data_IF_319048628456
#
_entry.id   IF_319048628456
#
_cell.length_a   1.000
_cell.length_b   1.000
_cell.length_c   1.000
_cell.angle_alpha   90.00
_cell.angle_beta   90.00
_cell.angle_gamma   90.00
#
_symmetry.space_group_name_H-M   'P 1'
#
loop_
_entity.id
_entity.type
_entity.pdbx_description
1 polymer ?
#
# COMPACT_ATOMS: atom_id res chain seq x y z
N UNK A 1 69.36 -4.45 -25.32
CA UNK A 1 68.85 -5.52 -26.51
C UNK A 1 67.51 -5.71 -26.16
N UNK A 2 66.22 -5.47 -26.51
CA UNK A 2 65.32 -5.42 -26.45
C UNK A 2 64.75 -7.41 -26.62
N UNK A 3 63.98 -7.68 -26.03
CA UNK A 3 62.83 -8.84 -26.51
C UNK A 3 61.45 -8.34 -25.90
N UNK A 4 60.56 -8.26 -26.71
CA UNK A 4 59.16 -8.05 -26.75
C UNK A 4 58.30 -9.60 -26.20
N UNK A 5 57.08 -9.67 -25.94
CA UNK A 5 55.49 -10.06 -26.11
C UNK A 5 55.80 -10.93 -25.17
N UNK A 6 54.64 -11.80 -24.43
CA UNK A 6 53.04 -12.30 -25.26
C UNK A 6 52.61 -12.05 -23.23
N UNK A 7 51.31 -11.25 -23.25
CA UNK A 7 49.81 -11.54 -23.68
C UNK A 7 49.53 -12.60 -22.78
N UNK A 8 48.88 -12.86 -21.77
CA UNK A 8 47.24 -13.38 -21.67
C UNK A 8 47.15 -13.67 -20.00
N UNK A 9 46.05 -13.53 -19.38
CA UNK A 9 44.75 -13.36 -19.74
C UNK A 9 44.33 -12.75 -18.44
N UNK A 10 43.94 -11.61 -17.68
CA UNK A 10 42.99 -10.70 -16.68
C UNK A 10 41.92 -11.29 -16.57
N UNK A 11 41.24 -12.04 -15.52
CA UNK A 11 40.01 -13.15 -15.80
C UNK A 11 38.91 -11.34 -15.25
N UNK A 12 38.35 -10.68 -16.05
CA UNK A 12 37.45 -9.93 -15.95
C UNK A 12 36.06 -10.54 -15.28
N UNK A 13 35.92 -11.35 -14.43
CA UNK A 13 34.53 -11.74 -13.52
C UNK A 13 34.05 -10.56 -12.88
N UNK A 14 34.12 -9.36 -13.59
CA UNK A 14 32.95 -8.29 -13.31
C UNK A 14 31.97 -8.57 -13.27
N UNK A 15 31.77 -9.42 -12.02
CA UNK A 15 30.31 -9.59 -11.55
C UNK A 15 29.41 -8.10 -11.50
N UNK A 16 28.55 -8.18 -11.86
CA UNK A 16 27.44 -7.37 -11.95
C UNK A 16 26.99 -6.92 -10.42
N UNK A 17 27.55 -5.56 -9.72
CA UNK A 17 27.48 -5.34 -8.49
C UNK A 17 25.72 -4.57 -8.59
N UNK A 18 24.55 -5.60 -8.51
CA UNK A 18 23.26 -5.02 -8.29
C UNK A 18 22.89 -4.00 -7.62
N UNK A 19 23.18 -2.39 -7.97
CA UNK A 19 23.34 -1.33 -7.40
C UNK A 19 22.01 -1.38 -6.45
N UNK A 20 21.91 -1.44 -5.20
CA UNK A 20 20.83 -1.64 -4.38
C UNK A 20 19.07 -0.74 -5.09
N UNK A 21 18.44 -1.16 -5.16
CA UNK A 21 17.20 -0.76 -5.72
C UNK A 21 16.57 0.55 -5.03
N UNK A 22 16.66 1.52 -5.28
CA UNK A 22 16.23 3.01 -4.88
C UNK A 22 14.71 2.28 -4.48
N UNK A 23 14.74 2.60 -2.67
CA UNK A 23 13.74 1.96 -1.97
C UNK A 23 12.07 2.69 -2.72
N UNK A 24 11.59 1.76 -3.40
CA UNK A 24 10.64 2.44 -3.69
C UNK A 24 9.46 2.69 -2.98
N UNK A 25 8.69 4.84 -3.33
CA UNK A 25 8.05 5.36 -2.75
C UNK A 25 6.53 4.31 -2.41
N UNK A 26 6.07 4.65 -1.03
CA UNK A 26 4.74 4.10 -1.11
C UNK A 26 3.58 4.68 -2.13
N UNK A 27 2.81 4.26 -2.43
CA UNK A 27 1.77 3.77 -3.30
C UNK A 27 0.34 3.87 -2.81
N UNK A 28 -0.36 4.72 -3.21
CA UNK A 28 -1.86 5.06 -2.74
C UNK A 28 -2.65 3.59 -2.38
N UNK A 29 -2.23 2.26 -2.88
CA UNK A 29 -2.81 0.90 -3.40
C UNK A 29 -1.82 0.05 -2.36
N UNK A 30 -0.58 0.72 -1.79
CA UNK A 30 0.49 0.08 -1.46
C UNK A 30 -0.60 -1.07 0.02
N UNK A 31 -1.58 -0.53 0.70
CA UNK A 31 -2.22 -1.10 2.09
C UNK A 31 -2.16 -2.36 1.78
N UNK A 32 -3.19 -2.81 0.91
CA UNK A 32 -3.64 -4.24 0.72
C UNK A 32 -2.23 -5.27 -0.21
N UNK A 33 -1.19 -4.54 -0.74
CA UNK A 33 -0.18 -5.61 -1.06
C UNK A 33 0.28 -6.48 -0.16
N UNK A 34 0.83 -7.53 -0.76
CA UNK A 34 1.41 -8.39 -0.11
C UNK A 34 0.63 -9.23 1.30
N UNK A 35 -0.32 -8.63 1.17
CA UNK A 35 -1.47 -9.48 2.58
C UNK A 35 -1.11 -11.05 2.98
N UNK A 36 -0.96 -11.18 4.40
CA UNK A 36 -0.93 -12.72 4.37
C UNK A 36 -1.45 -12.28 6.14
N UNK A 37 -2.57 -13.44 6.26
CA UNK A 37 -3.02 -13.43 7.41
C UNK A 37 -2.06 -13.41 8.66
N UNK A 38 -1.21 -14.16 8.34
CA UNK A 38 -0.25 -14.62 10.04
C UNK A 38 0.51 -13.05 10.10
N UNK A 39 0.82 -12.31 9.26
CA UNK A 39 1.33 -10.90 8.65
C UNK A 39 0.41 -9.78 8.99
N UNK A 40 -0.13 -9.91 9.38
CA UNK A 40 -1.50 -8.50 9.54
C UNK A 40 -1.41 -7.47 10.24
N UNK A 41 -0.54 -7.56 11.50
CA UNK A 41 0.39 -6.50 12.01
C UNK A 41 1.59 -5.72 11.39
N UNK A 42 2.29 -6.34 10.13
CA UNK A 42 2.89 -5.98 9.42
C UNK A 42 2.09 -5.49 8.38
N UNK A 43 1.26 -5.57 7.73
CA UNK A 43 0.13 -5.24 6.65
C UNK A 43 -0.53 -3.66 7.47
N UNK A 44 -1.20 -3.95 8.22
CA UNK A 44 -1.40 -2.61 9.02
C UNK A 44 -0.42 -1.93 9.36
N UNK A 45 0.49 -1.55 10.16
CA UNK A 45 1.53 -0.81 9.90
C UNK A 45 2.36 -0.11 8.80
N UNK A 46 2.78 -1.21 7.81
CA UNK A 46 2.74 -0.32 6.09
C UNK A 46 1.47 0.52 5.62
N UNK A 47 -0.14 0.31 6.14
CA UNK A 47 -0.95 0.82 5.49
C UNK A 47 -1.19 2.11 6.26
N UNK A 48 -0.73 2.41 7.45
CA UNK A 48 -0.71 3.40 8.47
C UNK A 48 0.18 4.51 7.89
N UNK A 49 1.64 4.74 7.01
CA UNK A 49 2.19 5.12 6.29
C UNK A 49 1.66 5.29 5.35
N UNK A 50 0.62 4.66 4.42
CA UNK A 50 -0.14 5.16 3.34
C UNK A 50 -1.16 5.94 3.29
N UNK A 51 -1.75 5.64 4.20
CA UNK A 51 -2.89 6.92 5.23
C UNK A 51 -2.35 7.54 5.23
N UNK A 52 -1.28 8.27 6.04
CA UNK A 52 -0.19 9.00 6.55
C UNK A 52 0.27 10.44 5.06
N UNK A 53 0.71 9.76 4.00
CA UNK A 53 1.39 10.22 3.11
C UNK A 53 0.05 10.27 1.95
N UNK A 54 -1.13 9.70 2.08
CA UNK A 54 -2.39 10.48 1.34
C UNK A 54 -3.72 10.64 1.86
N UNK A 55 -3.29 11.69 3.04
CA UNK A 55 -4.45 11.57 4.04
C UNK A 55 -5.71 12.14 3.28
N UNK A 56 -5.50 12.92 1.69
CA UNK A 56 -7.20 13.48 1.21
C UNK A 56 -7.69 12.23 0.25
N UNK A 57 -6.80 10.88 -0.29
CA UNK A 57 -7.72 10.09 -0.30
C UNK A 57 -8.61 9.11 0.02
N UNK A 58 -10.16 8.58 -0.10
CA UNK A 58 -10.50 7.96 0.89
C UNK A 58 -10.03 6.39 0.40
N UNK A 59 -9.27 5.72 -0.27
CA UNK A 59 -9.09 4.54 -0.85
C UNK A 59 -8.00 4.01 0.20
N UNK A 60 -7.12 4.96 0.44
CA UNK A 60 -6.01 4.39 1.88
C UNK A 60 -6.98 3.68 2.84
N UNK A 61 -8.00 4.15 3.27
CA UNK A 61 -8.67 4.44 4.33
C UNK A 61 -10.09 3.53 4.31
N UNK A 62 -10.34 3.09 3.70
CA UNK A 62 -11.35 2.03 2.74
C UNK A 62 -10.26 0.81 3.29
N UNK A 63 -8.96 0.63 2.20
CA UNK A 63 -8.48 -0.52 2.12
C UNK A 63 -7.89 -0.72 3.61
N UNK A 64 -7.33 0.15 4.80
CA UNK A 64 -7.10 0.06 5.77
C UNK A 64 -7.98 -0.60 7.08
N UNK A 65 -9.45 -0.41 6.74
CA UNK A 65 -10.87 -0.79 7.54
C UNK A 65 -10.53 -2.35 6.61
N UNK A 66 -10.35 -2.83 5.76
CA UNK A 66 -10.46 -4.13 5.63
C UNK A 66 -9.32 -4.88 6.46
N UNK A 67 -8.01 -4.77 6.70
CA UNK A 67 -7.53 -4.90 7.44
C UNK A 67 -7.46 -4.95 8.98
N UNK A 68 -8.41 -3.72 9.03
CA UNK A 68 -8.64 -3.86 10.45
C UNK A 68 -10.13 -5.16 10.83
N UNK A 69 -11.06 -5.06 10.15
CA UNK A 69 -11.64 -6.44 10.13
C UNK A 69 -11.72 -7.40 10.24
N UNK A 70 -10.36 -8.10 9.59
CA UNK A 70 -9.34 -8.81 9.19
C UNK A 70 -8.66 -9.73 10.20
N UNK A 71 -8.42 -8.39 11.37
CA UNK A 71 -7.80 -8.80 12.57
C UNK A 71 -8.75 -8.62 13.77
N UNK A 72 -10.54 -9.02 13.54
CA UNK A 72 -11.65 -8.43 14.40
C UNK A 72 -11.64 -7.34 14.91
N UNK A 73 -10.96 -6.10 14.36
CA UNK A 73 -11.02 -4.70 15.24
C UNK A 73 -12.62 -4.37 14.09
N UNK A 74 -13.43 -4.85 14.32
CA UNK A 74 -14.64 -4.15 13.60
C UNK A 74 -15.09 -2.67 13.98
N UNK A 75 -14.84 -2.36 14.80
CA UNK A 75 -15.00 -0.83 15.59
C UNK A 75 -14.32 -0.21 14.97
N UNK A 76 -12.87 -0.53 14.85
CA UNK A 76 -11.93 0.41 13.97
C UNK A 76 -12.28 0.38 12.58
N UNK A 77 -12.59 -0.76 12.18
CA UNK A 77 -12.51 -0.71 10.95
C UNK A 77 -13.70 0.15 10.57
N UNK A 78 -15.08 0.60 10.96
CA UNK A 78 -15.89 1.24 11.05
C UNK A 78 -15.72 2.70 11.09
N UNK A 79 -14.90 3.14 12.02
CA UNK A 79 -14.32 4.19 12.10
C UNK A 79 -13.41 5.01 10.89
N UNK A 80 -12.97 3.73 9.77
CA UNK A 80 -12.30 4.06 9.00
C UNK A 80 -13.31 4.27 7.64
N UNK A 81 -13.93 3.32 7.82
CA UNK A 81 -14.83 3.65 6.46
C UNK A 81 -15.91 4.50 6.39
N UNK A 82 -16.14 5.57 7.80
CA UNK A 82 -16.73 6.96 8.53
C UNK A 82 -16.07 8.20 7.93
N UNK A 83 -14.71 7.97 7.73
CA UNK A 83 -13.76 9.14 7.70
C UNK A 83 -13.71 8.70 6.44
N UNK A 84 -13.20 8.06 5.49
CA UNK A 84 -13.04 7.61 4.10
C UNK A 84 -14.33 8.15 3.05
N UNK A 85 -16.05 7.66 3.64
CA UNK A 85 -16.72 8.37 3.12
C UNK A 85 -17.06 9.74 3.28
N UNK A 86 -16.79 10.42 4.51
CA UNK A 86 -16.44 12.05 4.30
C UNK A 86 -15.93 12.74 3.35
N UNK A 87 -14.50 12.37 3.37
CA UNK A 87 -13.58 12.31 2.59
C UNK A 87 -14.16 12.53 0.95
N UNK A 88 -14.84 11.28 0.49
CA UNK A 88 -15.41 10.74 -0.55
C UNK A 88 -16.48 12.33 -0.95
N UNK A 89 -16.96 12.55 0.12
CA UNK A 89 -18.15 13.72 -0.14
C UNK A 89 -18.11 14.88 -0.17
N UNK A 90 -16.68 15.40 0.45
CA UNK A 90 -15.95 16.32 0.56
C UNK A 90 -15.08 16.51 -0.93
N UNK A 91 -14.52 15.58 -1.46
CA UNK A 91 -14.13 15.71 -3.26
C UNK A 91 -14.79 15.64 -3.97
N UNK A 92 -16.16 15.61 -3.69
CA UNK A 92 -17.28 15.06 -4.75
C UNK A 92 -17.51 13.32 -5.80
N UNK A 93 -18.28 12.46 -5.44
CA UNK A 93 -18.64 11.49 -5.77
C UNK A 93 -18.60 11.24 -6.88
N UNK A 94 -18.71 12.39 -7.90
CA UNK A 94 -18.70 12.02 -9.15
C UNK A 94 -17.29 12.24 -9.61
N UNK A 95 -16.46 12.72 -8.71
CA UNK A 95 -14.55 12.71 -9.36
C UNK A 95 -13.93 11.31 -8.92
N UNK A 96 -14.68 10.58 -8.17
CA UNK A 96 -13.72 9.22 -7.69
C UNK A 96 -14.39 8.51 -8.48
N UNK A 97 -13.83 7.22 -8.56
CA UNK A 97 -13.97 5.76 -9.17
C UNK A 97 -15.03 5.33 -8.36
N UNK A 98 -16.62 4.89 -9.32
CA UNK A 98 -17.58 4.82 -9.21
C UNK A 98 -17.63 3.45 -8.13
N UNK A 99 -16.54 2.45 -8.31
CA UNK A 99 -16.76 1.30 -7.54
C UNK A 99 -16.12 1.77 -6.35
N UNK A 100 -15.15 2.06 -5.86
CA UNK A 100 -14.76 2.71 -4.18
C UNK A 100 -15.77 3.59 -3.60
N UNK A 101 -16.86 4.82 -4.39
CA UNK A 101 -17.88 5.14 -3.47
C UNK A 101 -18.75 4.16 -3.35
N UNK A 102 -18.86 3.01 -4.45
CA UNK A 102 -20.32 1.99 -4.11
C UNK A 102 -19.71 0.77 -3.01
N UNK A 103 -18.08 0.51 -2.70
CA UNK A 103 -17.43 0.17 -1.60
C UNK A 103 -18.26 0.57 -0.46
N UNK A 104 -17.25 2.13 -0.47
CA UNK A 104 -17.40 2.57 1.14
C UNK A 104 -19.03 2.47 1.22
N UNK A 105 -19.61 2.99 -0.10
CA UNK A 105 -21.49 3.22 0.70
C UNK A 105 -21.93 1.64 1.14
N UNK A 106 -21.72 0.51 1.11
CA UNK A 106 -21.68 -0.41 1.41
C UNK A 106 -20.99 -1.06 2.08
N UNK A 107 -19.93 -0.63 2.32
CA UNK A 107 -19.37 -1.05 4.00
C UNK A 107 -19.82 -0.17 5.15
N UNK A 108 -20.23 1.11 4.52
CA UNK A 108 -20.97 1.73 5.66
C UNK A 108 -22.23 1.74 6.21
N UNK A 109 -23.15 1.59 5.53
CA UNK A 109 -24.47 0.76 5.91
C UNK A 109 -24.15 -0.66 6.22
N UNK A 110 -23.02 -1.39 6.02
CA UNK A 110 -23.11 -2.77 7.04
C UNK A 110 -22.59 -2.01 8.56
N UNK A 111 -22.04 -1.19 8.84
CA UNK A 111 -21.62 -0.47 10.12
C UNK A 111 -22.47 -0.13 10.97
N UNK A 112 -23.60 0.17 9.94
CA UNK A 112 -24.80 0.88 10.83
C UNK A 112 -26.04 -0.36 11.34
N UNK A 113 -25.92 -0.94 10.49
CA UNK A 113 -26.78 -2.42 10.67
C UNK A 113 -26.13 -3.29 11.72
N UNK A 114 -25.08 -3.31 12.17
CA UNK A 114 -23.92 -4.55 13.39
C UNK A 114 -24.05 -3.63 14.42
N UNK A 115 -24.20 -2.09 14.58
CA UNK A 115 -23.92 -1.77 15.94
C UNK A 115 -25.25 -1.70 17.00
#
# INVERSE_FOLDING_TARGET
MSLRTLCLTAALLSGCSEAELPQRSLQADDCLREVQLEQLDAALSRCDKVVAQYPNDPAPRNERSLLLALKGDDAAACREIEAAHKLAQQQGTGKLDPMLVSELSMRRRSCQSGS
#
